data_IF_435649469302
#
_entry.id   IF_435649469302
#
_cell.length_a   1.000
_cell.length_b   1.000
_cell.length_c   1.000
_cell.angle_alpha   90.00
_cell.angle_beta   90.00
_cell.angle_gamma   90.00
#
_symmetry.space_group_name_H-M   'P 1'
#
loop_
_entity.id
_entity.type
_entity.pdbx_description
1 polymer ?
#
# COMPACT_ATOMS: atom_id res chain seq x y z
N UNK A 1 1.13 -4.59 13.62
CA UNK A 1 0.38 -3.48 13.63
C UNK A 1 1.23 -2.33 12.79
N UNK A 2 1.61 -2.20 11.95
CA UNK A 2 2.61 -1.22 11.30
C UNK A 2 1.63 0.22 10.57
N UNK A 3 2.15 0.98 10.60
CA UNK A 3 1.40 2.47 10.60
C UNK A 3 1.53 2.60 8.87
N UNK A 4 0.01 2.66 8.20
CA UNK A 4 0.63 2.93 6.58
C UNK A 4 -0.20 4.17 6.15
N UNK A 5 0.23 5.24 5.89
CA UNK A 5 0.28 6.99 5.26
C UNK A 5 0.00 6.26 4.11
N UNK A 6 -1.28 6.56 3.76
CA UNK A 6 -2.18 6.87 1.66
C UNK A 6 -2.04 8.41 1.95
N UNK A 7 -1.32 8.95 0.47
CA UNK A 7 -1.67 9.95 0.07
C UNK A 7 -2.00 9.54 -1.42
N UNK A 8 -3.27 10.69 -1.59
CA UNK A 8 -3.69 10.63 -2.58
C UNK A 8 -3.41 11.93 -3.42
N UNK A 9 -3.18 11.89 -4.80
CA UNK A 9 -3.01 12.66 -5.33
C UNK A 9 -4.58 13.07 -6.68
N UNK A 10 -4.94 13.41 -6.24
CA UNK A 10 -6.32 13.48 -7.45
C UNK A 10 -6.28 13.80 -8.73
N UNK A 11 -5.63 14.80 -8.60
CA UNK A 11 -4.71 14.97 -10.24
C UNK A 11 -4.30 14.22 -11.07
N UNK A 12 -3.86 13.17 -10.41
CA UNK A 12 -2.98 12.30 -11.49
C UNK A 12 -3.24 10.85 -10.76
N UNK A 13 -4.42 10.80 -10.44
CA UNK A 13 -5.58 10.08 -9.90
C UNK A 13 -4.62 8.59 -9.70
N UNK A 14 -3.73 9.10 -8.57
CA UNK A 14 -2.99 8.22 -8.07
C UNK A 14 -2.37 8.33 -6.60
N UNK A 15 -2.81 6.76 -5.84
CA UNK A 15 -2.46 6.98 -5.03
C UNK A 15 -1.35 5.96 -4.43
N UNK A 16 -0.72 7.54 -3.69
CA UNK A 16 0.94 6.49 -3.02
C UNK A 16 0.67 6.02 -1.50
N UNK A 17 1.53 5.15 -1.33
CA UNK A 17 1.26 4.86 0.16
C UNK A 17 2.72 4.57 0.85
N UNK A 18 3.16 4.95 2.12
CA UNK A 18 4.02 4.52 2.75
C UNK A 18 4.21 3.81 3.86
N UNK A 19 4.82 2.49 3.93
CA UNK A 19 4.81 1.95 5.14
C UNK A 19 6.07 1.85 6.44
N UNK A 20 5.68 2.39 7.43
CA UNK A 20 6.77 2.55 8.41
C UNK A 20 6.37 1.09 9.13
N UNK A 21 7.49 -0.26 8.67
CA UNK A 21 7.92 -1.27 9.12
C UNK A 21 8.48 -1.24 10.54
N UNK A 22 8.23 -1.50 11.88
CA UNK A 22 8.69 -0.99 12.51
C UNK A 22 10.17 -1.78 12.63
N UNK A 23 11.52 -1.18 13.15
CA UNK A 23 12.69 -1.26 12.90
C UNK A 23 12.90 -2.46 13.46
N UNK A 24 13.73 -3.09 12.23
CA UNK A 24 13.99 -4.67 12.62
C UNK A 24 13.40 -6.09 12.18
N UNK A 25 11.81 -5.33 11.60
CA UNK A 25 11.10 -6.37 11.01
C UNK A 25 11.27 -5.82 9.59
N UNK A 26 12.24 -6.18 8.40
CA UNK A 26 12.37 -6.30 6.95
C UNK A 26 11.16 -7.55 6.73
N UNK A 27 9.99 -6.73 6.17
CA UNK A 27 8.79 -7.25 6.53
C UNK A 27 8.82 -8.22 5.01
N UNK A 28 9.97 -8.76 4.27
CA UNK A 28 10.16 -9.39 2.99
C UNK A 28 9.03 -9.02 1.94
N UNK A 29 8.08 -8.23 1.84
CA UNK A 29 7.53 -7.17 0.80
C UNK A 29 6.15 -7.77 0.82
N UNK A 30 5.90 -8.11 1.91
CA UNK A 30 4.20 -8.16 2.82
C UNK A 30 3.89 -7.34 2.25
N UNK A 31 3.79 -6.09 3.21
CA UNK A 31 2.87 -4.91 2.86
C UNK A 31 3.33 -4.58 1.38
N UNK A 32 4.10 -4.55 0.19
CA UNK A 32 3.92 -4.58 -1.15
C UNK A 32 2.59 -6.39 -1.78
N UNK A 33 2.75 -6.67 -1.27
CA UNK A 33 1.81 -8.19 -1.38
C UNK A 33 0.23 -7.87 -1.02
N UNK A 34 0.75 -7.21 0.25
CA UNK A 34 -1.12 -6.91 0.29
C UNK A 34 -1.53 -5.60 -0.32
N UNK A 35 -0.50 -4.32 -0.97
CA UNK A 35 -0.95 -3.44 -1.75
C UNK A 35 -1.26 -3.85 -3.14
N UNK A 36 -0.77 -4.53 -3.79
CA UNK A 36 -0.85 -5.36 -4.94
C UNK A 36 -2.46 -6.22 -5.37
N UNK A 37 -2.61 -6.56 -4.18
CA UNK A 37 -3.64 -7.62 -3.67
C UNK A 37 -4.60 -6.43 -4.07
N UNK A 38 -5.27 -5.30 -2.94
CA UNK A 38 -5.77 -4.55 -2.94
C UNK A 38 -5.89 -3.86 -4.40
N UNK A 39 -4.55 -3.44 -5.06
CA UNK A 39 -4.89 -3.14 -6.32
C UNK A 39 -5.82 -4.03 -7.44
N UNK A 40 -5.24 -5.27 -7.09
CA UNK A 40 -6.08 -6.05 -8.38
C UNK A 40 -7.78 -6.26 -7.71
N UNK A 41 -7.99 -6.63 -6.47
CA UNK A 41 -9.43 -6.43 -6.29
C UNK A 41 -9.78 -4.89 -6.37
N UNK A 42 -9.74 -3.92 -6.66
CA UNK A 42 -10.01 -2.37 -7.23
C UNK A 42 -10.31 -2.47 -8.20
N UNK A 43 -9.31 -2.58 -9.10
CA UNK A 43 -9.86 -2.88 -10.52
C UNK A 43 -10.68 -4.42 -11.25
N UNK A 44 -10.85 -5.09 -10.28
CA UNK A 44 -11.45 -6.09 -10.30
C UNK A 44 -13.26 -6.27 -10.29
N UNK A 45 -13.54 -5.37 -9.15
CA UNK A 45 -14.37 -4.26 -8.91
C UNK A 45 -15.31 -3.07 -9.52
N UNK A 46 -14.33 -2.77 -10.18
CA UNK A 46 -14.83 -1.60 -11.68
C UNK A 46 -15.43 -2.34 -13.08
#
# INVERSE_FOLDING_TARGET
MDDVEFFIKEDEKTIEFRSASRLGHSDLGVNRRRMEKIRSEFHAGA
#
